data_IF_978261120114
#
_entry.id   IF_978261120114
#
_cell.length_a   1.000
_cell.length_b   1.000
_cell.length_c   1.000
_cell.angle_alpha   90.00
_cell.angle_beta   90.00
_cell.angle_gamma   90.00
#
_symmetry.space_group_name_H-M   'P 1'
#
loop_
_entity.id
_entity.type
_entity.pdbx_description
1 polymer ?
#
# COMPACT_ATOMS: atom_id res chain seq x y z
N UNK A 1 16.73 7.92 -0.52
CA UNK A 1 15.68 7.82 -1.84
C UNK A 1 15.64 8.44 -2.95
N UNK A 2 15.84 9.99 -3.15
CA UNK A 2 15.98 10.55 -4.98
C UNK A 2 16.75 9.49 -5.58
N UNK A 3 18.30 9.49 -4.88
CA UNK A 3 19.21 8.53 -5.94
C UNK A 3 18.45 7.41 -6.02
N UNK A 4 17.83 6.44 -5.77
CA UNK A 4 17.15 5.25 -5.99
C UNK A 4 16.03 5.41 -7.31
N UNK A 5 15.39 6.86 -7.10
CA UNK A 5 14.26 7.00 -8.09
C UNK A 5 14.93 7.55 -9.00
N UNK A 6 16.21 8.18 -9.08
CA UNK A 6 16.75 8.91 -10.56
C UNK A 6 17.71 7.92 -11.19
N UNK A 7 18.33 6.81 -10.62
CA UNK A 7 19.09 5.95 -11.27
C UNK A 7 18.40 4.88 -11.41
N UNK A 8 17.50 4.51 -10.78
CA UNK A 8 16.97 3.16 -10.51
C UNK A 8 15.75 3.00 -11.59
N UNK A 9 14.31 3.70 -11.05
CA UNK A 9 13.13 3.74 -11.19
C UNK A 9 13.19 4.18 -12.35
N UNK A 10 13.13 5.89 -12.58
CA UNK A 10 12.78 6.75 -13.72
C UNK A 10 13.50 6.19 -14.87
N UNK A 11 14.75 5.55 -15.59
CA UNK A 11 15.01 4.88 -16.59
C UNK A 11 14.30 3.87 -16.95
N UNK A 12 13.69 3.23 -16.16
CA UNK A 12 12.78 1.75 -16.22
C UNK A 12 11.24 2.31 -16.70
N UNK A 13 11.12 3.30 -16.48
CA UNK A 13 9.76 3.54 -16.32
C UNK A 13 9.79 4.59 -17.48
N UNK A 14 10.85 4.99 -18.00
CA UNK A 14 10.66 6.32 -19.19
C UNK A 14 10.71 5.18 -20.32
N UNK A 15 11.14 4.19 -20.21
CA UNK A 15 11.40 2.93 -21.36
C UNK A 15 10.28 2.11 -21.51
N UNK A 16 9.52 1.76 -20.59
CA UNK A 16 8.09 1.21 -20.44
C UNK A 16 7.53 2.06 -21.03
N UNK A 17 6.60 0.64 -21.78
CA UNK A 17 5.07 1.53 -22.58
C UNK A 17 4.10 1.23 -21.45
N UNK A 18 2.81 1.47 -22.04
CA UNK A 18 1.97 1.11 -20.80
C UNK A 18 1.20 -0.63 -20.02
N UNK A 19 1.33 -0.23 -19.41
CA UNK A 19 1.22 -2.30 -18.90
C UNK A 19 -0.17 -2.80 -19.22
N UNK A 20 -0.95 -2.08 -19.66
CA UNK A 20 -2.32 -2.47 -20.27
C UNK A 20 -2.33 -2.48 -21.67
N UNK A 21 -1.29 -1.79 -22.36
CA UNK A 21 -1.36 -1.46 -23.96
C UNK A 21 -0.59 -2.26 -24.60
N UNK A 22 0.81 -3.24 -23.98
CA UNK A 22 1.99 -3.51 -24.02
C UNK A 22 1.53 -5.33 -24.63
N UNK A 23 2.66 -5.79 -24.70
CA UNK A 23 2.34 -7.30 -24.52
C UNK A 23 2.44 -8.13 -22.81
N UNK A 24 1.66 -8.68 -22.68
CA UNK A 24 1.46 -9.32 -20.89
C UNK A 24 3.06 -9.05 -20.30
N UNK A 25 3.94 -10.43 -21.12
CA UNK A 25 5.28 -10.80 -20.70
C UNK A 25 6.23 -9.26 -20.65
N UNK A 26 6.38 -8.55 -21.43
CA UNK A 26 6.76 -7.07 -21.20
C UNK A 26 6.52 -6.29 -20.27
N UNK A 27 5.01 -6.37 -19.61
CA UNK A 27 4.34 -5.82 -18.46
C UNK A 27 4.54 -6.60 -17.18
N UNK A 28 5.08 -7.87 -17.01
CA UNK A 28 5.36 -8.63 -15.86
C UNK A 28 7.16 -8.21 -16.02
N UNK A 29 8.02 -8.08 -16.88
CA UNK A 29 9.04 -8.02 -17.04
C UNK A 29 9.43 -6.73 -16.40
N UNK A 30 8.77 -5.86 -16.86
CA UNK A 30 8.84 -4.29 -16.46
C UNK A 30 8.61 -4.31 -15.08
N UNK A 31 7.29 -4.86 -14.29
CA UNK A 31 7.01 -5.35 -13.29
C UNK A 31 8.11 -5.62 -12.10
N UNK A 32 8.93 -6.96 -12.73
CA UNK A 32 10.08 -7.54 -12.12
C UNK A 32 10.93 -6.63 -11.66
N UNK A 33 11.57 -6.21 -12.98
CA UNK A 33 12.48 -5.39 -12.92
C UNK A 33 12.53 -3.80 -12.02
N UNK A 34 11.20 -3.63 -11.68
CA UNK A 34 10.89 -1.92 -10.57
C UNK A 34 10.61 -2.53 -9.49
N UNK A 35 10.18 -4.72 -9.23
CA UNK A 35 10.11 -4.67 -7.88
C UNK A 35 10.88 -4.25 -6.37
N UNK A 36 12.49 -4.79 -7.23
CA UNK A 36 13.19 -4.30 -5.98
C UNK A 36 13.32 -2.94 -5.73
N UNK A 37 13.67 -2.00 -6.61
CA UNK A 37 14.18 -0.70 -6.51
C UNK A 37 12.30 0.08 -5.83
N UNK A 38 11.46 -0.43 -6.03
CA UNK A 38 10.11 0.29 -5.22
C UNK A 38 9.92 -0.28 -3.67
N UNK A 39 10.17 -1.84 -3.96
CA UNK A 39 10.49 -2.28 -2.79
C UNK A 39 11.28 -1.62 -1.46
N UNK A 40 12.24 -1.39 -1.95
CA UNK A 40 13.26 -0.56 -0.82
C UNK A 40 13.36 0.68 -0.75
N UNK A 41 12.69 1.26 -1.85
CA UNK A 41 11.87 2.93 -1.53
C UNK A 41 11.07 3.00 -0.46
N UNK A 42 10.37 2.00 -0.83
CA UNK A 42 8.78 2.22 0.24
C UNK A 42 9.60 1.36 1.85
N UNK A 43 10.63 0.58 1.92
CA UNK A 43 11.01 0.48 3.22
C UNK A 43 11.64 1.61 3.99
N UNK A 44 12.57 2.28 3.27
CA UNK A 44 13.10 3.20 3.21
C UNK A 44 12.18 4.38 3.95
N UNK A 45 11.04 4.50 3.15
CA UNK A 45 10.10 5.41 3.33
C UNK A 45 9.72 5.58 4.55
N UNK A 46 9.28 3.91 5.18
CA UNK A 46 8.62 3.49 6.23
C UNK A 46 9.45 4.02 7.92
N UNK A 47 11.32 3.16 7.02
CA UNK A 47 12.04 3.70 8.30
C UNK A 47 11.94 4.91 8.65
N UNK A 48 12.25 6.03 7.33
CA UNK A 48 12.42 7.48 7.79
C UNK A 48 11.24 7.86 8.12
N UNK A 49 10.15 7.93 7.96
CA UNK A 49 8.90 8.65 8.53
C UNK A 49 8.57 8.05 9.60
N UNK A 50 8.06 6.05 10.23
CA UNK A 50 7.39 6.22 11.16
C UNK A 50 8.70 5.82 12.54
N UNK A 51 10.14 5.47 11.90
CA UNK A 51 10.88 5.35 12.97
C UNK A 51 11.48 6.77 13.20
N UNK A 52 12.20 7.40 12.48
CA UNK A 52 12.90 8.52 12.60
C UNK A 52 12.20 9.73 13.00
N UNK A 53 11.62 9.98 12.14
CA UNK A 53 10.64 11.66 11.94
C UNK A 53 9.59 11.32 12.62
N UNK A 54 8.62 10.41 13.37
CA UNK A 54 8.20 10.50 14.85
C UNK A 54 8.18 10.44 15.72
N UNK A 55 9.40 9.59 16.11
CA UNK A 55 10.24 9.62 17.04
C UNK A 55 11.19 10.71 17.45
N UNK A 56 11.53 11.61 16.50
CA UNK A 56 12.01 13.05 16.73
C UNK A 56 10.54 14.05 17.12
N UNK A 57 10.06 13.76 16.69
CA UNK A 57 8.53 14.58 16.68
C UNK A 57 7.99 14.52 18.22
N UNK A 58 8.34 13.06 18.76
CA UNK A 58 7.90 12.84 20.12
C UNK A 58 8.45 12.83 20.88
N UNK A 59 9.83 13.19 20.66
CA UNK A 59 10.59 14.01 21.74
C UNK A 59 10.73 15.36 22.15
N UNK A 60 10.37 16.28 20.69
CA UNK A 60 10.29 17.35 20.66
C UNK A 60 9.10 17.92 21.63
N UNK A 61 8.20 17.26 21.40
CA UNK A 61 7.09 17.49 21.83
C UNK A 61 6.73 16.43 23.36
N UNK A 62 7.65 15.84 24.13
CA UNK A 62 7.73 15.33 25.19
C UNK A 62 6.72 14.04 25.20
N UNK A 63 6.40 13.54 24.33
CA UNK A 63 5.12 12.86 23.68
C UNK A 63 5.88 11.08 24.57
N UNK A 64 5.05 10.56 25.41
CA UNK A 64 5.53 9.16 25.78
C UNK A 64 5.24 7.90 25.04
N UNK A 65 4.48 8.24 24.38
CA UNK A 65 3.21 6.91 23.60
C UNK A 65 4.23 6.94 22.25
N UNK A 66 5.49 6.05 22.18
CA UNK A 66 6.39 6.17 20.60
C UNK A 66 5.71 4.75 19.97
N UNK A 67 4.61 4.16 20.53
CA UNK A 67 4.16 2.89 19.68
C UNK A 67 3.52 3.15 18.11
N UNK A 68 4.59 3.59 17.32
CA UNK A 68 3.95 4.25 15.76
C UNK A 68 3.80 2.92 14.90
N UNK A 69 4.33 1.38 15.16
CA UNK A 69 4.41 0.48 14.53
C UNK A 69 4.20 -0.35 15.92
N UNK A 70 4.15 -2.15 15.02
CA UNK A 70 4.35 -3.25 15.68
C UNK A 70 5.65 -4.05 14.54
N UNK A 71 5.81 -5.34 14.89
CA UNK A 71 6.73 -6.21 13.84
C UNK A 71 5.80 -6.49 12.82
N UNK A 72 5.39 -5.93 11.82
CA UNK A 72 4.85 -6.27 10.70
C UNK A 72 5.09 -6.94 9.93
N UNK A 73 6.43 -7.13 9.34
CA UNK A 73 7.11 -8.00 8.62
C UNK A 73 7.16 -9.26 9.15
N UNK A 74 7.29 -10.03 10.10
CA UNK A 74 6.62 -11.09 10.91
C UNK A 74 4.90 -11.79 10.56
N UNK A 75 3.99 -10.65 10.15
CA UNK A 75 3.16 -11.07 10.34
C UNK A 75 2.68 -12.01 9.42
N UNK A 76 1.83 -13.04 10.12
CA UNK A 76 1.36 -14.46 9.49
C UNK A 76 -0.13 -14.13 8.67
N UNK A 77 -0.86 -13.16 8.44
CA UNK A 77 -1.75 -12.72 7.52
C UNK A 77 -1.68 -11.64 6.98
N UNK A 78 -2.37 -10.66 6.18
CA UNK A 78 -2.33 -9.58 5.50
C UNK A 78 -3.25 -8.93 6.65
N UNK A 79 -4.31 -9.55 7.39
CA UNK A 79 -5.04 -8.45 7.94
C UNK A 79 -3.87 -7.90 9.38
N UNK A 80 -3.33 -8.74 10.01
CA UNK A 80 -1.96 -8.64 10.76
C UNK A 80 -1.33 -7.40 10.42
N UNK A 81 -0.78 -7.70 9.25
CA UNK A 81 -0.41 -6.70 8.88
C UNK A 81 -0.63 -5.21 8.79
N UNK A 82 -1.82 -5.13 8.22
CA UNK A 82 -2.12 -3.65 8.13
C UNK A 82 -2.94 -3.11 9.61
N UNK A 83 -2.54 -4.54 10.34
CA UNK A 83 -3.26 -3.56 12.03
C UNK A 83 -1.58 -3.20 12.70
N UNK A 84 -0.49 -3.72 11.94
CA UNK A 84 0.68 -3.40 12.80
C UNK A 84 2.08 -2.71 12.24
N UNK A 85 1.21 -2.28 10.76
CA UNK A 85 2.21 -0.99 9.71
C UNK A 85 2.25 0.37 10.28
N UNK A 86 0.91 0.42 10.81
CA UNK A 86 0.89 1.88 11.15
C UNK A 86 -0.26 2.20 12.25
N UNK A 87 0.54 2.22 14.10
CA UNK A 87 -0.41 2.31 15.03
C UNK A 87 -1.19 3.16 14.66
N UNK A 88 -0.89 4.37 14.53
CA UNK A 88 -1.91 5.37 14.69
C UNK A 88 -2.83 5.48 13.78
N UNK A 89 -2.60 5.44 12.54
CA UNK A 89 -4.27 5.29 11.81
C UNK A 89 -4.79 3.99 11.81
N UNK A 90 -4.47 2.56 12.41
CA UNK A 90 -5.03 1.63 12.60
C UNK A 90 -6.15 2.35 13.60
N UNK A 91 -5.56 2.59 15.08
CA UNK A 91 -6.60 3.14 15.85
C UNK A 91 -7.34 4.37 15.95
N UNK A 92 -6.72 5.25 14.70
CA UNK A 92 -8.00 5.46 14.36
C UNK A 92 -9.22 5.39 13.44
N UNK A 93 -8.43 4.17 12.75
CA UNK A 93 -10.06 3.44 11.96
C UNK A 93 -10.53 2.54 12.80
N UNK A 94 -10.25 2.14 14.26
CA UNK A 94 -10.72 1.16 14.89
C UNK A 94 -11.61 1.59 15.98
N UNK A 95 -11.00 2.91 16.35
CA UNK A 95 -11.77 3.96 17.14
C UNK A 95 -13.18 4.85 16.62
N UNK A 96 -12.86 5.50 15.35
CA UNK A 96 -13.78 6.12 14.59
C UNK A 96 -14.90 5.72 13.75
N UNK A 97 -14.25 4.56 13.32
CA UNK A 97 -15.21 3.50 12.59
C UNK A 97 -15.64 2.28 12.62
N UNK A 98 -14.46 1.33 13.05
CA UNK A 98 -14.90 0.27 13.18
C UNK A 98 -16.17 -0.35 14.54
N UNK A 99 -15.80 0.26 15.99
CA UNK A 99 -16.39 0.34 17.04
C UNK A 99 -17.71 1.24 16.71
N UNK A 100 -17.96 2.34 16.42
CA UNK A 100 -19.28 2.85 15.95
C UNK A 100 -19.81 1.99 15.34
N UNK A 101 -19.47 1.58 13.79
CA UNK A 101 -20.54 0.51 12.60
C UNK A 101 -20.55 -0.72 14.05
N UNK A 102 -19.77 -1.80 14.78
CA UNK A 102 -20.39 -2.82 15.56
C UNK A 102 -21.56 -1.98 16.41
N UNK A 103 -21.44 -1.13 17.28
CA UNK A 103 -22.02 -0.52 17.98
C UNK A 103 -23.58 -0.33 17.52
N UNK A 104 -23.62 -0.31 16.02
CA UNK A 104 -24.85 0.36 15.26
C UNK A 104 -25.35 -0.87 14.56
N UNK A 105 -24.41 -1.95 15.05
CA UNK A 105 -25.64 -3.91 15.16
C UNK A 105 -25.15 -3.76 13.39
N UNK A 106 -23.75 -3.28 12.98
CA UNK A 106 -23.57 -3.93 12.01
C UNK A 106 -22.78 -4.89 11.98
N UNK A 107 -22.91 -5.97 10.85
CA UNK A 107 -22.03 -7.12 11.06
C UNK A 107 -20.33 -6.73 11.11
N UNK A 108 -19.39 -8.00 11.34
CA UNK A 108 -18.01 -7.50 11.21
C UNK A 108 -17.63 -7.71 9.85
N UNK A 109 -17.87 -8.29 9.50
CA UNK A 109 -17.30 -7.62 7.93
C UNK A 109 -18.02 -7.05 7.01
N UNK A 110 -19.01 -6.63 7.28
CA UNK A 110 -19.80 -4.77 6.87
C UNK A 110 -18.88 -3.72 7.65
N UNK A 111 -18.51 -4.06 8.63
CA UNK A 111 -17.55 -3.39 9.33
C UNK A 111 -16.52 -2.85 8.35
N UNK A 112 -15.59 -4.15 8.47
CA UNK A 112 -14.19 -4.30 7.80
C UNK A 112 -14.31 -3.66 6.45
N UNK A 113 -15.29 -3.93 5.41
CA UNK A 113 -15.59 -3.41 4.15
C UNK A 113 -15.68 -1.37 4.37
N UNK A 114 -16.46 -0.91 5.20
CA UNK A 114 -16.82 0.57 5.53
C UNK A 114 -15.07 0.79 5.75
N UNK A 115 -14.33 0.49 6.66
CA UNK A 115 -13.11 0.46 7.15
C UNK A 115 -12.06 0.94 6.12
N UNK A 116 -12.02 -0.40 4.98
CA UNK A 116 -11.31 -0.72 3.55
C UNK A 116 -11.52 0.33 2.78
N UNK A 117 -12.99 0.79 2.63
CA UNK A 117 -13.75 1.83 1.77
C UNK A 117 -12.97 3.45 2.17
N UNK A 118 -13.06 3.77 3.64
CA UNK A 118 -12.88 4.63 4.18
C UNK A 118 -11.41 4.86 3.83
N UNK A 119 -10.60 4.28 3.76
CA UNK A 119 -9.00 4.11 3.39
C UNK A 119 -8.98 3.64 2.13
N UNK A 120 -9.51 3.34 0.96
CA UNK A 120 -9.48 3.49 -0.39
C UNK A 120 -9.66 4.80 -0.41
N UNK A 121 -10.49 5.33 0.10
CA UNK A 121 -10.69 6.91 -0.22
C UNK A 121 -9.47 7.79 -0.10
N UNK A 122 -8.97 7.68 0.98
CA UNK A 122 -8.13 8.68 1.67
C UNK A 122 -6.71 8.21 0.50
N UNK A 123 -6.55 7.25 0.37
CA UNK A 123 -5.36 6.54 -0.43
C UNK A 123 -5.23 7.03 -2.02
N UNK A 124 -6.57 7.04 -2.40
CA UNK A 124 -6.96 7.63 -4.01
C UNK A 124 -6.63 9.49 -3.98
N UNK A 125 -7.33 9.89 -2.91
CA UNK A 125 -7.05 11.56 -2.73
C UNK A 125 -5.77 12.00 -2.25
N UNK A 126 -5.08 10.95 -1.61
CA UNK A 126 -3.23 11.09 -1.18
C UNK A 126 -3.12 11.25 -2.42
N UNK A 127 -3.15 10.28 -3.92
CA UNK A 127 -2.03 10.22 -4.93
C UNK A 127 -3.10 11.18 -6.13
N UNK A 128 -4.07 10.77 -5.83
CA UNK A 128 -4.79 11.81 -7.28
C UNK A 128 -4.58 13.13 -6.91
N UNK A 129 -4.59 14.12 -5.80
CA UNK A 129 -4.50 15.43 -5.29
C UNK A 129 -3.47 15.99 -6.23
N UNK A 130 -2.33 15.41 -5.63
CA UNK A 130 -0.94 16.01 -6.11
C UNK A 130 -0.25 15.41 -7.76
N UNK A 131 -1.04 14.42 -8.09
CA UNK A 131 -0.83 14.25 -9.20
C UNK A 131 -1.66 14.98 -10.49
N UNK A 132 -2.87 15.13 -9.94
CA UNK A 132 -4.19 15.66 -10.54
C UNK A 132 -4.60 14.85 -11.18
N UNK A 133 -4.50 13.56 -10.96
CA UNK A 133 -5.25 12.33 -11.78
C UNK A 133 -6.27 11.86 -10.91
N UNK A 134 -7.73 11.69 -11.35
CA UNK A 134 -8.25 10.85 -10.88
C UNK A 134 -8.95 9.65 -12.01
N UNK A 135 -8.01 8.16 -11.97
CA UNK A 135 -8.55 7.20 -12.22
C UNK A 135 -8.85 5.72 -11.22
N UNK A 136 -8.90 5.60 -10.08
CA UNK A 136 -9.34 4.97 -9.24
C UNK A 136 -8.48 3.95 -9.38
N UNK A 137 -7.27 3.62 -9.51
CA UNK A 137 -6.18 2.76 -9.37
C UNK A 137 -5.67 2.42 -8.24
N UNK A 138 -5.22 3.26 -7.26
CA UNK A 138 -5.47 2.73 -5.77
C UNK A 138 -6.47 2.47 -4.99
N UNK A 139 -7.17 3.47 -5.52
CA UNK A 139 -8.69 2.20 -4.52
C UNK A 139 -9.22 1.59 -5.11
N UNK A 140 -8.57 0.76 -6.09
CA UNK A 140 -9.33 -0.36 -6.75
C UNK A 140 -7.97 -1.49 -6.42
N UNK A 141 -6.98 -1.08 -5.83
CA UNK A 141 -5.71 -1.90 -5.27
C UNK A 141 -6.12 -2.12 -4.02
N UNK A 142 -6.69 -0.99 -2.83
CA UNK A 142 -6.81 -1.34 -1.91
C UNK A 142 -8.33 -2.27 -1.61
N UNK A 143 -8.85 -1.85 -2.52
CA UNK A 143 -10.29 -2.59 -2.34
C UNK A 143 -10.11 -3.87 -2.45
N UNK A 144 -9.19 -4.84 -3.77
CA UNK A 144 -8.12 -5.92 -3.35
C UNK A 144 -8.23 -6.79 -2.49
N UNK A 145 -7.58 -5.63 -1.46
CA UNK A 145 -7.05 -6.47 -0.56
C UNK A 145 -7.47 -7.37 0.15
N UNK A 146 -9.38 -6.97 0.10
CA UNK A 146 -10.35 -7.33 1.23
C UNK A 146 -10.45 -8.98 1.03
N UNK A 147 -10.68 -9.41 -0.58
CA UNK A 147 -10.44 -10.89 -0.84
C UNK A 147 -9.65 -11.81 -0.23
N UNK A 148 -8.63 -11.07 -0.47
CA UNK A 148 -6.97 -11.10 0.02
C UNK A 148 -6.91 -11.28 1.69
N UNK A 149 -7.81 -10.62 2.44
CA UNK A 149 -7.45 -11.11 3.51
C UNK A 149 -8.22 -12.02 4.21
N UNK A 150 -9.38 -11.83 3.42
CA UNK A 150 -10.43 -13.62 4.10
C UNK A 150 -9.57 -15.14 3.40
N UNK A 151 -8.98 -14.95 2.26
CA UNK A 151 -7.83 -16.23 1.72
C UNK A 151 -7.26 -16.24 2.63
N UNK A 152 -6.27 -15.25 2.75
CA UNK A 152 -5.00 -15.54 3.99
C UNK A 152 -5.72 -15.83 5.41
N UNK A 153 -6.57 -15.50 5.86
CA UNK A 153 -7.30 -15.67 7.10
C UNK A 153 -7.77 -17.50 7.27
N UNK A 154 -8.19 -17.94 6.01
CA UNK A 154 -8.47 -18.81 5.27
C UNK A 154 -7.65 -20.07 5.45
N UNK A 155 -6.70 -19.51 4.52
CA UNK A 155 -5.34 -20.70 4.57
C UNK A 155 -4.80 -20.21 5.94
N UNK A 156 -4.63 -19.45 6.91
CA UNK A 156 -4.46 -19.71 7.96
C UNK A 156 -4.97 -20.80 8.77
N UNK A 157 -5.79 -20.50 8.76
CA UNK A 157 -6.99 -21.75 9.45
C UNK A 157 -6.69 -23.20 9.04
N UNK A 158 -6.44 -23.27 8.43
CA UNK A 158 -6.49 -24.34 7.71
C UNK A 158 -5.01 -25.09 7.69
N UNK A 159 -3.82 -24.26 7.70
CA UNK A 159 -2.47 -24.73 7.75
C UNK A 159 -2.14 -24.83 8.86
N UNK A 160 -2.63 -23.91 10.05
CA UNK A 160 -1.97 -23.81 11.33
C UNK A 160 -0.67 -22.91 11.82
N UNK A 161 0.08 -23.45 10.73
CA UNK A 161 1.89 -23.22 10.91
C UNK A 161 2.68 -22.95 10.03
N UNK A 162 1.78 -22.69 8.61
CA UNK A 162 2.79 -22.58 7.53
C UNK A 162 2.57 -20.99 7.48
N UNK A 163 3.76 -20.23 6.93
CA UNK A 163 4.24 -18.90 6.70
C UNK A 163 3.28 -18.57 5.44
N UNK A 164 2.44 -18.81 4.68
CA UNK A 164 1.82 -18.78 3.83
C UNK A 164 1.09 -17.16 3.43
N UNK A 165 0.55 -17.08 4.53
CA UNK A 165 -0.12 -15.67 5.00
C UNK A 165 1.09 -14.10 4.34
N UNK A 166 2.21 -14.52 5.00
CA UNK A 166 3.64 -13.92 4.89
C UNK A 166 3.79 -14.21 3.39
N UNK A 167 4.16 -14.80 3.14
CA UNK A 167 4.87 -15.33 1.70
C UNK A 167 3.82 -14.35 0.92
N UNK A 168 2.76 -14.86 0.92
CA UNK A 168 1.88 -14.15 -0.48
C UNK A 168 2.01 -12.28 0.10
N UNK A 169 1.63 -12.14 1.37
CA UNK A 169 2.00 -10.73 1.66
C UNK A 169 3.19 -9.74 1.35
N UNK A 170 4.31 -10.41 0.84
CA UNK A 170 5.30 -10.52 0.41
C UNK A 170 5.56 -10.13 -0.64
N UNK A 171 5.13 -11.38 -1.18
CA UNK A 171 4.79 -11.52 -2.93
C UNK A 171 3.97 -10.10 -2.98
N UNK A 172 2.60 -9.98 -2.91
CA UNK A 172 1.86 -8.43 -3.15
C UNK A 172 2.34 -7.44 -3.07
N UNK A 173 3.97 -7.08 -1.90
CA UNK A 173 4.42 -6.00 -2.15
C UNK A 173 5.05 -5.77 -3.40
N UNK A 174 5.98 -6.97 -3.33
CA UNK A 174 6.80 -6.78 -5.21
C UNK A 174 6.14 -6.60 -6.15
N UNK A 175 4.73 -7.25 -5.87
CA UNK A 175 4.25 -6.59 -7.54
C UNK A 175 3.13 -6.04 -7.39
N UNK A 176 2.40 -5.43 -6.18
CA UNK A 176 1.52 -4.33 -6.04
C UNK A 176 2.01 -3.27 -6.50
N UNK A 177 2.80 -2.86 -5.93
CA UNK A 177 3.37 -1.45 -5.76
C UNK A 177 4.25 -0.99 -6.99
N UNK A 178 4.91 -1.56 -7.65
CA UNK A 178 5.48 -1.43 -8.73
C UNK A 178 4.02 -1.33 -9.98
N UNK A 179 3.66 -1.96 -9.87
CA UNK A 179 2.07 -1.91 -11.02
C UNK A 179 1.27 -0.22 -10.39
N UNK A 180 0.95 -0.37 -9.09
CA UNK A 180 0.63 1.01 -9.14
C UNK A 180 1.85 2.01 -9.82
N UNK A 181 2.74 2.00 -9.52
CA UNK A 181 4.02 3.42 -10.13
C UNK A 181 3.85 3.07 -11.41
N UNK A 182 3.76 1.76 -12.02
CA UNK A 182 3.57 2.38 -13.57
C UNK A 182 2.58 2.66 -13.88
N UNK A 183 1.59 2.60 -13.86
CA UNK A 183 0.29 3.04 -13.78
C UNK A 183 0.03 4.03 -13.58
N UNK A 184 0.21 4.60 -12.61
CA UNK A 184 0.22 6.45 -12.28
C UNK A 184 1.31 7.27 -13.26
N UNK A 185 2.40 6.61 -13.31
CA UNK A 185 3.32 7.66 -14.08
C UNK A 185 3.07 7.41 -15.66
N UNK A 186 2.47 6.37 -16.45
CA UNK A 186 2.01 6.56 -17.47
C UNK A 186 0.95 7.19 -17.95
N UNK A 187 -0.33 7.19 -17.17
CA UNK A 187 -1.23 8.67 -16.69
C UNK A 187 -0.70 9.81 -16.68
N UNK A 188 0.24 10.17 -16.10
CA UNK A 188 0.64 11.41 -15.71
C UNK A 188 1.37 11.87 -16.83
N UNK A 189 1.90 10.88 -17.71
CA UNK A 189 3.46 11.29 -18.92
C UNK A 189 2.07 11.43 -20.38
N UNK A 190 0.65 10.58 -19.55
CA UNK A 190 -0.33 10.76 -20.98
C UNK A 190 -0.75 12.32 -21.19
N UNK A 191 -1.12 12.17 -19.87
CA UNK A 191 -2.13 13.92 -19.49
C UNK A 191 -0.86 14.85 -19.99
N UNK A 192 0.38 15.04 -19.85
CA UNK A 192 1.61 15.50 -20.09
C UNK A 192 1.70 16.55 -21.92
N UNK A 193 1.42 14.93 -22.19
CA UNK A 193 1.79 14.51 -23.94
C UNK A 193 0.01 15.41 -24.54
N UNK A 194 -0.94 14.96 -24.03
CA UNK A 194 -1.93 15.77 -24.05
C UNK A 194 -2.30 17.52 -24.17
N UNK A 195 -1.38 17.99 -22.89
CA UNK A 195 -1.66 19.04 -22.55
C UNK A 195 -0.12 20.54 -23.27
N UNK A 196 0.43 19.84 -23.94
CA UNK A 196 1.42 19.97 -24.79
C UNK A 196 1.08 19.65 -26.30
N UNK A 197 0.02 19.56 -26.71
CA UNK A 197 -0.58 19.64 -28.04
C UNK A 197 -1.96 20.37 -27.62
#
# INVERSE_FOLDING_TARGET
MGFIIEQYINPIVKNSKHPLKGNFLNAIERVLKLSVPTLYVWLCMFYCFFHLWLNIVAELLCFGDREFYKDWWNAKTVEEYWRMWNMPVHKWIIRHIYFPCIRKGFSRGVAILISFLVSAVFHEICIAVPCHIFKFWAFSGIMFQIPLVFLTRYLHATFKHVMVGNMIFWFFSIVGQPMCVLLYYHDVMNRQAQASR
#
